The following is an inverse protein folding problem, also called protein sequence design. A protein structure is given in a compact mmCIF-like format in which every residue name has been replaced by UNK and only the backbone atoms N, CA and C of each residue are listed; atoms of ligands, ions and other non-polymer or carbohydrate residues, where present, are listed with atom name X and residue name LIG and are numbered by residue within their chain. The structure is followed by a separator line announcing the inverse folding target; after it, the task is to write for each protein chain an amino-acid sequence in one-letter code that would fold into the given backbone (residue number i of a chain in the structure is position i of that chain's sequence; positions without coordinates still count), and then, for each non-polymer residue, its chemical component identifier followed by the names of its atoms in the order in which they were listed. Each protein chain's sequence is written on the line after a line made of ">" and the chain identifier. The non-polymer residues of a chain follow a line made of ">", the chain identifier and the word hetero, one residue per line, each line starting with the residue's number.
data_IF_773071705920
#
_entry.id   IF_773071705920
#
_cell.length_a   1.000
_cell.length_b   1.000
_cell.length_c   1.000
_cell.angle_alpha   90.00
_cell.angle_beta   90.00
_cell.angle_gamma   90.00
#
_symmetry.space_group_name_H-M   'P 1'
#
loop_
_entity.id
_entity.type
_entity.pdbx_description
1 polymer ?
#
# COMPACT_ATOMS: atom_id res chain seq x y z
N UNK A 1 34.66 -12.59 -43.45
CA UNK A 1 33.23 -12.77 -43.16
C UNK A 1 33.03 -14.24 -42.26
N UNK A 2 32.86 -13.36 -41.10
CA UNK A 2 32.36 -14.69 -39.89
C UNK A 2 31.76 -13.42 -38.91
N UNK A 3 30.79 -13.27 -38.52
CA UNK A 3 30.08 -12.70 -37.39
C UNK A 3 30.08 -13.27 -35.81
N UNK A 4 30.63 -12.79 -34.88
CA UNK A 4 30.19 -13.60 -33.80
C UNK A 4 29.40 -13.07 -32.81
N UNK A 5 28.32 -13.44 -32.94
CA UNK A 5 26.73 -12.84 -32.12
C UNK A 5 27.67 -12.70 -30.95
N UNK A 6 27.47 -11.74 -30.38
CA UNK A 6 27.09 -11.39 -28.62
C UNK A 6 26.16 -11.85 -27.91
N UNK A 7 26.16 -12.99 -26.79
CA UNK A 7 25.30 -13.69 -26.12
C UNK A 7 24.52 -12.41 -25.25
N UNK A 8 23.76 -11.90 -25.60
CA UNK A 8 22.72 -11.12 -24.78
C UNK A 8 22.22 -11.53 -23.34
N UNK A 9 22.53 -11.32 -22.34
CA UNK A 9 22.13 -10.99 -20.69
C UNK A 9 20.19 -10.91 -20.88
N UNK A 10 19.78 -12.36 -20.72
CA UNK A 10 18.42 -12.47 -20.66
C UNK A 10 18.41 -11.98 -18.98
N UNK A 11 17.64 -10.35 -19.13
CA UNK A 11 17.24 -9.30 -18.39
C UNK A 11 15.90 -9.83 -18.43
N UNK A 12 15.29 -10.42 -17.40
CA UNK A 12 13.72 -10.19 -17.74
C UNK A 12 13.23 -9.10 -17.37
N UNK A 13 13.19 -8.40 -18.39
CA UNK A 13 12.00 -7.28 -18.47
C UNK A 13 10.40 -7.14 -17.95
N UNK A 14 10.25 -7.24 -16.43
CA UNK A 14 8.61 -7.12 -16.27
C UNK A 14 8.28 -6.03 -16.53
N UNK A 15 7.27 -6.25 -18.04
CA UNK A 15 6.60 -5.41 -18.52
C UNK A 15 5.56 -4.65 -17.24
N UNK A 16 5.94 -3.36 -17.13
CA UNK A 16 5.22 -2.76 -16.63
C UNK A 16 5.10 -1.17 -16.79
N UNK A 17 5.03 -0.62 -17.69
CA UNK A 17 4.86 1.07 -17.18
C UNK A 17 4.64 1.55 -16.28
N UNK A 18 5.62 3.01 -15.96
CA UNK A 18 5.74 4.29 -14.82
C UNK A 18 4.49 4.26 -14.10
N UNK A 19 3.35 3.72 -14.15
CA UNK A 19 2.20 4.61 -13.14
C UNK A 19 1.25 3.87 -12.85
N UNK A 20 1.48 2.77 -13.01
CA UNK A 20 0.18 1.96 -12.62
C UNK A 20 -0.09 1.17 -11.37
N UNK A 21 -0.26 2.01 -10.25
CA UNK A 21 -0.96 1.37 -8.84
C UNK A 21 -0.06 0.46 -8.36
N UNK A 22 1.28 0.73 -7.99
CA UNK A 22 1.85 0.10 -6.99
C UNK A 22 2.14 0.34 -5.78
N UNK A 23 1.52 -0.98 -4.89
CA UNK A 23 1.81 -0.32 -3.50
C UNK A 23 2.89 0.08 -3.08
N UNK A 24 3.19 1.13 -2.35
CA UNK A 24 4.23 2.38 -1.84
C UNK A 24 4.80 1.22 -0.85
N UNK A 25 6.27 1.14 -1.13
CA UNK A 25 7.40 0.08 -0.48
C UNK A 25 7.01 0.35 1.35
N UNK A 26 6.66 -1.10 1.82
CA UNK A 26 6.52 -1.22 3.12
C UNK A 26 5.48 -0.66 3.70
N UNK A 27 4.28 -0.68 3.03
CA UNK A 27 2.76 0.13 3.50
C UNK A 27 1.89 -0.82 4.18
N UNK A 28 2.31 -1.90 3.89
CA UNK A 28 2.02 -3.21 4.26
C UNK A 28 2.57 -3.24 5.92
N UNK A 29 3.52 -2.64 6.49
CA UNK A 29 4.66 -2.97 7.59
C UNK A 29 3.82 -2.01 8.21
N UNK A 30 3.48 -0.82 8.23
CA UNK A 30 3.13 -0.40 9.26
C UNK A 30 1.31 0.00 9.57
N UNK A 31 1.35 0.09 11.19
CA UNK A 31 0.29 0.01 11.88
C UNK A 31 -0.76 1.00 10.86
N UNK A 32 -2.13 0.88 11.04
CA UNK A 32 -2.81 1.80 10.38
C UNK A 32 -3.21 3.38 10.78
N UNK A 33 -3.55 2.74 12.49
CA UNK A 33 -3.36 4.21 13.04
C UNK A 33 -2.48 3.96 14.36
N UNK A 34 -2.01 5.38 14.33
CA UNK A 34 -0.83 4.80 15.80
C UNK A 34 -1.84 5.81 16.79
N UNK A 35 -1.03 6.09 17.77
CA UNK A 35 -1.36 6.60 19.31
C UNK A 35 -1.71 8.33 19.39
N UNK A 36 -3.33 8.60 19.87
CA UNK A 36 -2.98 10.20 20.16
C UNK A 36 -1.69 10.60 20.44
N UNK A 37 -1.50 12.03 20.11
CA UNK A 37 -0.57 12.35 20.32
C UNK A 37 -0.74 13.43 21.69
N UNK A 38 -0.44 13.13 22.76
CA UNK A 38 -0.41 13.71 24.27
C UNK A 38 -0.80 15.15 24.31
N UNK A 39 -1.76 15.97 24.71
CA UNK A 39 -1.62 17.54 24.79
C UNK A 39 -2.19 17.73 23.10
N UNK A 40 -2.14 16.99 22.35
CA UNK A 40 -2.49 17.64 20.68
C UNK A 40 -3.96 17.01 20.39
N UNK A 41 -4.47 17.66 19.36
CA UNK A 41 -5.46 16.73 18.54
C UNK A 41 -5.45 16.23 18.01
N UNK A 42 -3.84 15.94 17.36
CA UNK A 42 -3.45 14.69 16.41
C UNK A 42 -3.18 13.48 16.80
N UNK A 43 -3.50 12.78 15.46
CA UNK A 43 -3.62 11.32 15.56
C UNK A 43 -2.65 11.14 14.52
N UNK A 44 -1.45 10.22 14.54
CA UNK A 44 -1.20 10.07 12.84
C UNK A 44 -1.67 8.91 12.32
N UNK A 45 -1.54 8.31 10.70
CA UNK A 45 -2.17 7.10 10.59
C UNK A 45 -1.66 6.95 9.60
N UNK A 46 -1.43 6.13 8.67
CA UNK A 46 -1.19 5.84 7.45
C UNK A 46 -1.73 6.05 5.93
N UNK A 47 -1.10 6.63 5.11
CA UNK A 47 -2.12 6.78 3.42
C UNK A 47 -3.32 5.92 3.43
N UNK A 48 -4.66 6.19 3.61
CA UNK A 48 -5.67 5.65 3.19
C UNK A 48 -6.22 5.53 1.88
N UNK A 49 -5.87 4.01 1.29
CA UNK A 49 -6.20 3.72 -0.05
C UNK A 49 -7.36 3.75 -0.61
N UNK A 50 -8.19 3.48 -2.17
CA UNK A 50 -9.64 3.55 -2.69
C UNK A 50 -9.75 2.04 -2.33
N UNK A 51 -10.99 2.06 -2.37
CA UNK A 51 -11.45 0.30 -2.20
C UNK A 51 -10.90 -0.59 -3.97
N UNK A 52 -11.24 0.42 -5.36
CA UNK A 52 -10.68 0.34 -6.11
C UNK A 52 -9.31 -0.57 -6.24
N UNK A 53 -8.42 0.05 -5.30
CA UNK A 53 -7.08 -0.12 -5.11
C UNK A 53 -6.91 -2.05 -4.64
N UNK A 54 -7.69 -2.09 -3.75
CA UNK A 54 -7.80 -3.62 -3.31
C UNK A 54 -8.63 -4.07 -4.40
N UNK A 55 -10.08 -3.89 -4.48
CA UNK A 55 -10.49 -4.78 -5.08
C UNK A 55 -10.10 -5.84 -6.48
N UNK A 56 -9.01 -5.11 -6.87
CA UNK A 56 -8.28 -5.45 -8.13
C UNK A 56 -7.14 -6.57 -8.04
N UNK A 57 -6.94 -7.13 -6.63
CA UNK A 57 -5.99 -7.35 -6.27
C UNK A 57 -5.39 -8.70 -5.58
N UNK A 58 -6.98 -9.32 -5.15
CA UNK A 58 -7.86 -10.36 -5.02
C UNK A 58 -7.30 -10.58 -4.23
N UNK A 59 -6.30 -11.73 -3.37
CA UNK A 59 -5.77 -12.35 -2.08
C UNK A 59 -4.33 -11.95 -1.71
N UNK A 60 -3.93 -10.89 -2.48
CA UNK A 60 -2.37 -10.03 -2.16
C UNK A 60 -2.59 -9.38 -0.94
N UNK A 61 -3.97 -9.35 -0.15
CA UNK A 61 -4.13 -8.63 0.99
C UNK A 61 -4.68 -9.12 2.05
N UNK A 62 -4.45 -9.05 3.43
CA UNK A 62 -5.28 -9.98 4.84
C UNK A 62 -6.69 -9.01 4.54
N UNK A 63 -7.77 -8.90 5.43
CA UNK A 63 -8.71 -8.13 5.78
C UNK A 63 -7.98 -7.25 6.49
N UNK A 64 -7.28 -7.76 7.40
CA UNK A 64 -6.06 -6.53 8.69
C UNK A 64 -5.62 -5.78 7.86
N UNK A 65 -5.30 -6.01 6.43
CA UNK A 65 -4.00 -5.10 5.94
C UNK A 65 -5.42 -3.99 4.88
N UNK A 66 -6.65 -4.16 5.05
CA UNK A 66 -7.25 -3.22 3.98
C UNK A 66 -7.43 -2.27 4.83
N UNK A 67 -7.18 -0.81 4.20
CA UNK A 67 -7.13 0.79 5.18
C UNK A 67 -7.68 1.51 4.06
N UNK A 68 -8.86 1.93 4.36
CA UNK A 68 -10.03 2.67 3.54
C UNK A 68 -10.18 4.07 4.77
N UNK A 69 -10.91 4.50 3.85
CA UNK A 69 -11.35 5.90 4.56
C UNK A 69 -12.65 5.60 5.68
N UNK A 70 -12.99 4.68 5.24
CA UNK A 70 -14.19 4.11 6.30
C UNK A 70 -13.44 3.41 7.60
N UNK A 71 -12.97 2.73 7.37
CA UNK A 71 -11.63 2.22 8.48
C UNK A 71 -11.25 3.39 9.40
N UNK A 72 -10.89 5.04 9.01
CA UNK A 72 -10.77 6.02 9.50
C UNK A 72 -11.81 6.33 10.45
N UNK A 73 -12.78 6.35 9.83
CA UNK A 73 -14.23 6.97 10.58
C UNK A 73 -14.40 5.69 11.83
N UNK A 74 -14.38 4.48 11.31
CA UNK A 74 -14.68 3.40 12.56
C UNK A 74 -13.48 3.57 13.72
N UNK A 75 -12.44 3.51 13.48
CA UNK A 75 -11.25 3.91 14.64
C UNK A 75 -11.82 4.98 15.17
N UNK A 76 -11.99 6.64 14.64
CA UNK A 76 -12.36 7.52 15.68
C UNK A 76 -13.72 7.69 16.00
N UNK A 77 -14.32 6.85 15.91
CA UNK A 77 -16.05 6.80 16.07
C UNK A 77 -15.39 6.15 17.59
N UNK A 78 -14.77 4.69 17.29
CA UNK A 78 -14.62 3.81 19.06
C UNK A 78 -13.77 4.89 19.72
N UNK A 79 -12.56 5.20 19.38
CA UNK A 79 -11.87 5.95 20.66
C UNK A 79 -12.32 7.41 20.88
N UNK A 80 -13.50 8.34 19.97
CA UNK A 80 -14.10 9.32 20.85
C UNK A 80 -15.48 9.38 21.78
N UNK A 81 -16.06 8.20 21.57
CA UNK A 81 -17.18 7.51 22.12
C UNK A 81 -16.87 6.34 23.11
N UNK A 82 -15.61 5.68 23.87
CA UNK A 82 -15.49 5.06 24.63
C UNK A 82 -14.65 5.61 25.60
#
# INVERSE_FOLDING_TARGET
>A
MRRRAKESKNAKESKNGPTARRLPDRWIDYDPVGKPLTGTRFIAFKTPLSHDFFVNRGDDFNEEDVFEVDTIMSYVSWFCFH
#
